data_IF_561570807582
#
_entry.id   IF_561570807582
#
_cell.length_a   1.000
_cell.length_b   1.000
_cell.length_c   1.000
_cell.angle_alpha   90.00
_cell.angle_beta   90.00
_cell.angle_gamma   90.00
#
_symmetry.space_group_name_H-M   'P 1'
#
loop_
_entity.id
_entity.type
_entity.pdbx_description
1 polymer ?
#
# COMPACT_ATOMS: atom_id res chain seq x y z
N UNK A 1 12.68 28.68 -12.11
CA UNK A 1 12.00 27.83 -11.76
C UNK A 1 12.75 26.04 -11.58
N UNK A 2 13.99 25.99 -11.86
CA UNK A 2 13.93 24.97 -11.83
C UNK A 2 14.18 24.08 -10.45
N UNK A 3 14.46 25.16 -9.63
CA UNK A 3 14.47 24.78 -7.89
C UNK A 3 13.28 24.11 -7.57
N UNK A 4 12.60 24.73 -7.90
CA UNK A 4 10.58 24.24 -7.50
C UNK A 4 10.15 23.12 -7.96
N UNK A 5 10.81 22.86 -9.43
CA UNK A 5 10.79 21.81 -10.54
C UNK A 5 11.55 20.42 -10.18
N UNK A 6 12.63 20.39 -9.52
CA UNK A 6 13.47 19.55 -8.89
C UNK A 6 12.99 19.14 -7.21
N UNK A 7 12.26 20.48 -6.92
CA UNK A 7 11.48 19.82 -5.20
C UNK A 7 10.52 18.66 -5.54
N UNK A 8 10.12 19.40 -6.66
CA UNK A 8 8.34 18.70 -6.98
C UNK A 8 8.50 17.06 -7.10
N UNK A 9 9.67 17.09 -8.24
CA UNK A 9 10.04 15.48 -8.46
C UNK A 9 10.43 15.02 -7.58
N UNK A 10 11.53 15.30 -6.67
CA UNK A 10 11.85 14.79 -5.69
C UNK A 10 10.69 14.34 -4.57
N UNK A 11 9.40 15.32 -4.55
CA UNK A 11 8.80 14.97 -3.29
C UNK A 11 7.78 13.58 -4.08
N UNK A 12 7.18 13.83 -5.49
CA UNK A 12 6.63 13.03 -6.27
C UNK A 12 7.63 11.57 -5.70
N UNK A 13 8.76 11.21 -6.11
CA UNK A 13 9.41 10.18 -6.17
C UNK A 13 9.22 10.01 -4.83
N UNK A 14 9.52 10.20 -3.32
CA UNK A 14 9.67 9.90 -2.38
C UNK A 14 7.98 9.75 -1.99
N UNK A 15 6.72 10.25 -2.72
CA UNK A 15 5.62 9.98 -2.33
C UNK A 15 5.44 8.39 -2.92
N UNK A 16 6.07 8.03 -3.94
CA UNK A 16 5.47 6.67 -5.06
C UNK A 16 6.85 5.72 -4.83
N UNK A 17 7.66 5.98 -3.82
CA UNK A 17 8.36 4.94 -2.93
C UNK A 17 7.57 4.15 -1.84
N UNK A 18 7.09 5.89 -0.70
CA UNK A 18 6.12 5.24 0.11
C UNK A 18 4.76 4.72 0.18
N UNK A 19 4.28 4.63 -1.31
CA UNK A 19 3.19 4.60 -1.94
C UNK A 19 3.24 2.60 -2.32
N UNK A 20 4.70 2.73 -2.28
CA UNK A 20 4.73 1.39 -2.73
C UNK A 20 5.36 0.09 -2.04
N UNK A 21 5.84 0.67 -0.50
CA UNK A 21 6.20 0.30 0.79
C UNK A 21 4.85 0.09 1.14
N UNK A 22 4.05 0.83 1.24
CA UNK A 22 2.83 1.03 1.62
C UNK A 22 2.15 -0.43 1.32
N UNK A 23 1.84 -0.01 0.04
CA UNK A 23 1.37 -1.73 -0.76
C UNK A 23 1.82 -2.89 -0.05
N UNK A 24 3.46 -3.02 -0.24
CA UNK A 24 4.05 -4.35 0.39
C UNK A 24 3.76 -4.33 2.04
N UNK A 25 3.40 -3.02 2.59
CA UNK A 25 3.11 -3.41 4.22
C UNK A 25 1.67 -4.28 4.34
N UNK A 26 0.43 -3.46 3.50
CA UNK A 26 -0.72 -3.84 3.13
C UNK A 26 -0.88 -5.21 3.17
N UNK A 27 -0.13 -5.91 1.92
CA UNK A 27 -0.10 -6.93 1.25
C UNK A 27 0.01 -7.82 2.56
N UNK A 28 1.33 -7.78 2.72
CA UNK A 28 2.03 -8.55 4.21
C UNK A 28 0.64 -8.56 5.29
N UNK A 29 0.10 -7.91 5.66
CA UNK A 29 -0.72 -7.46 7.15
C UNK A 29 -2.38 -8.74 6.34
N UNK A 30 -2.83 -8.11 5.39
CA UNK A 30 -3.99 -9.17 4.69
C UNK A 30 -3.89 -10.53 4.64
N UNK A 31 -2.38 -10.57 3.98
CA UNK A 31 -1.97 -12.04 4.35
C UNK A 31 -1.57 -12.62 5.73
N UNK A 32 -1.40 -12.28 6.89
CA UNK A 32 -1.21 -12.56 7.87
C UNK A 32 -3.07 -12.92 8.38
N UNK A 33 -3.57 -11.30 8.41
CA UNK A 33 -5.04 -11.68 8.83
C UNK A 33 -6.29 -12.77 8.25
N UNK A 34 -5.83 -13.06 7.26
CA UNK A 34 -6.61 -14.03 6.47
C UNK A 34 -6.21 -15.24 6.76
N UNK A 35 -5.00 -15.75 6.97
CA UNK A 35 -4.59 -16.61 7.83
C UNK A 35 -4.72 -17.28 9.00
N UNK A 36 -5.01 -16.09 10.04
CA UNK A 36 -5.77 -16.16 11.09
C UNK A 36 -7.31 -16.21 11.01
N UNK A 37 -8.14 -15.72 9.97
CA UNK A 37 -9.76 -16.06 9.82
C UNK A 37 -9.60 -17.51 8.94
N UNK A 38 -8.52 -18.36 8.52
CA UNK A 38 -9.11 -19.13 7.60
C UNK A 38 -9.82 -20.18 7.78
N UNK A 39 -9.94 -20.75 9.26
CA UNK A 39 -10.88 -21.29 10.00
C UNK A 39 -12.60 -20.87 9.82
N UNK A 40 -12.72 -19.80 10.27
CA UNK A 40 -13.83 -19.18 10.23
C UNK A 40 -14.18 -19.13 8.18
N UNK A 41 -13.52 -18.62 7.57
CA UNK A 41 -13.72 -18.70 6.15
C UNK A 41 -14.24 -19.82 5.60
N UNK A 42 -13.34 -21.27 5.91
CA UNK A 42 -13.88 -22.64 5.83
C UNK A 42 -14.97 -23.05 6.05
N UNK A 43 -15.44 -22.79 7.42
CA UNK A 43 -16.68 -23.19 8.06
C UNK A 43 -17.71 -22.40 7.08
N UNK A 44 -17.53 -20.74 6.94
CA UNK A 44 -18.40 -20.25 5.62
C UNK A 44 -18.76 -21.19 4.23
N UNK A 45 -17.66 -21.98 3.74
CA UNK A 45 -17.29 -22.62 2.41
C UNK A 45 -18.47 -24.24 2.73
N UNK A 46 -17.83 -24.52 3.82
CA UNK A 46 -18.59 -25.75 4.26
C UNK A 46 -20.09 -25.45 4.32
N UNK A 47 -20.78 -24.54 4.79
CA UNK A 47 -22.29 -24.19 4.86
C UNK A 47 -21.99 -23.80 3.05
N UNK A 48 -22.11 -23.54 2.26
CA UNK A 48 -22.13 -23.67 0.49
C UNK A 48 -21.77 -21.65 -0.04
N UNK A 49 -21.02 -21.02 0.96
CA UNK A 49 -20.40 -20.08 0.69
C UNK A 49 -19.52 -20.32 -0.69
N UNK A 50 -19.53 -19.34 -1.44
CA UNK A 50 -19.08 -19.40 -3.24
C UNK A 50 -17.57 -18.33 -2.90
N UNK A 51 -16.69 -19.32 -3.16
CA UNK A 51 -15.30 -18.56 -3.05
C UNK A 51 -15.06 -16.94 -3.72
N UNK A 52 -16.31 -16.57 -4.43
CA UNK A 52 -16.56 -15.27 -4.88
C UNK A 52 -17.10 -14.09 -3.80
N UNK A 53 -18.05 -14.93 -2.94
CA UNK A 53 -18.54 -14.51 -2.00
C UNK A 53 -17.27 -14.17 -0.89
N UNK A 54 -16.48 -15.21 -0.27
CA UNK A 54 -15.43 -14.75 0.12
C UNK A 54 -14.24 -13.87 -0.09
N UNK A 55 -13.84 -13.75 -1.47
CA UNK A 55 -12.87 -12.47 -1.85
C UNK A 55 -13.70 -11.00 -2.07
N UNK A 56 -15.75 -11.03 -2.43
CA UNK A 56 -15.83 -9.92 -2.26
C UNK A 56 -15.88 -9.20 -0.70
N UNK A 57 -16.30 -10.36 0.26
CA UNK A 57 -15.82 -9.77 1.48
C UNK A 57 -14.60 -9.59 2.18
N UNK A 58 -13.73 -10.23 1.32
CA UNK A 58 -12.24 -9.58 2.16
C UNK A 58 -11.89 -7.98 1.34
N UNK A 59 -12.29 -8.22 -0.10
CA UNK A 59 -12.54 -6.59 -0.71
C UNK A 59 -13.48 -5.65 -0.02
N UNK A 60 -14.30 -5.65 0.67
CA UNK A 60 -15.13 -4.95 1.26
C UNK A 60 -14.68 -4.47 2.82
N UNK A 61 -13.76 -5.28 2.89
CA UNK A 61 -13.10 -5.31 4.63
C UNK A 61 -12.18 -4.17 4.23
N UNK A 62 -11.39 -4.61 3.59
CA UNK A 62 -10.01 -4.00 2.73
C UNK A 62 -10.45 -2.25 1.81
N UNK A 63 -11.74 -2.19 1.33
CA UNK A 63 -12.07 -1.28 1.10
C UNK A 63 -12.43 -0.13 2.01
N UNK A 64 -13.20 -0.79 2.82
CA UNK A 64 -13.67 -0.16 4.44
C UNK A 64 -12.43 1.09 4.88
N UNK A 65 -11.67 0.18 5.22
CA UNK A 65 -10.12 -0.03 6.00
C UNK A 65 -9.01 1.19 5.01
N UNK A 66 -9.31 1.24 3.28
CA UNK A 66 -8.99 2.16 2.67
C UNK A 66 -9.37 3.27 2.59
N UNK A 67 -10.99 3.77 2.92
CA UNK A 67 -11.42 4.88 2.43
C UNK A 67 -11.25 5.37 4.10
N UNK A 68 -11.46 4.96 5.16
CA UNK A 68 -11.40 5.28 6.46
C UNK A 68 -9.80 6.20 6.55
N UNK A 69 -8.77 5.48 5.77
CA UNK A 69 -7.12 5.55 6.09
C UNK A 69 -7.24 6.49 4.97
N UNK A 70 -7.81 7.16 3.79
CA UNK A 70 -7.46 8.00 2.87
C UNK A 70 -8.16 9.42 3.89
N UNK A 71 -9.37 9.17 3.97
CA UNK A 71 -10.10 10.43 5.12
C UNK A 71 -8.70 10.87 6.17
N UNK A 72 -8.29 10.03 7.07
CA UNK A 72 -7.67 10.17 7.47
C UNK A 72 -6.08 10.64 7.30
N UNK A 73 -5.76 10.02 6.62
CA UNK A 73 -4.16 10.77 5.63
C UNK A 73 -4.55 12.33 4.68
N UNK A 74 -5.98 12.56 4.01
CA UNK A 74 -5.79 13.84 3.57
C UNK A 74 -5.64 14.77 4.53
N UNK A 75 -6.89 14.19 5.75
CA UNK A 75 -6.56 15.36 6.96
C UNK A 75 -5.35 15.33 7.47
N UNK A 76 -4.84 14.62 8.18
CA UNK A 76 -3.73 14.37 8.72
C UNK A 76 -2.43 15.49 7.64
N UNK A 77 -1.97 14.73 6.48
CA UNK A 77 -1.42 15.37 5.53
C UNK A 77 -1.78 17.05 5.32
N UNK A 78 -3.12 17.64 5.41
CA UNK A 78 -3.41 19.11 5.19
C UNK A 78 -2.62 19.64 6.33
N UNK A 79 -3.36 19.05 7.74
CA UNK A 79 -2.68 19.33 9.23
C UNK A 79 -0.85 19.63 9.07
N UNK A 80 -0.43 18.45 9.14
CA UNK A 80 1.37 18.55 8.99
C UNK A 80 2.10 19.15 7.65
N UNK A 81 0.95 19.35 7.27
CA UNK A 81 1.89 20.83 5.62
C UNK A 81 1.26 22.00 6.57
N UNK A 82 0.00 22.38 6.85
CA UNK A 82 -0.02 23.79 7.69
C UNK A 82 0.95 24.08 8.68
N UNK A 83 1.25 22.92 9.66
CA UNK A 83 2.04 23.01 10.53
C UNK A 83 3.72 23.44 10.31
N UNK A 84 4.05 22.90 9.24
CA UNK A 84 5.65 23.04 8.76
C UNK A 84 5.74 24.01 7.64
N UNK A 85 4.60 25.02 7.46
CA UNK A 85 4.42 26.02 6.94
C UNK A 85 4.31 27.55 7.88
N UNK A 86 3.50 26.98 9.13
CA UNK A 86 3.41 28.00 10.38
C UNK A 86 5.06 27.62 11.00
N UNK A 87 5.85 26.67 10.90
CA UNK A 87 7.10 27.07 12.00
C UNK A 87 7.71 27.84 11.00
N UNK A 88 8.05 27.55 9.81
CA UNK A 88 8.89 28.34 8.85
C UNK A 88 8.58 29.70 8.79
N UNK A 89 7.34 30.27 8.84
CA UNK A 89 6.78 31.72 9.16
C UNK A 89 7.66 32.45 10.22
N UNK A 90 7.27 31.52 11.36
CA UNK A 90 8.02 31.54 12.38
C UNK A 90 9.81 32.13 12.68
N UNK A 91 10.11 31.01 12.20
CA UNK A 91 11.32 31.07 11.92
C UNK A 91 11.70 32.33 11.10
N UNK A 92 10.76 33.25 10.20
CA UNK A 92 11.06 34.13 9.79
C UNK A 92 11.55 33.68 8.14
N UNK A 93 11.15 33.26 7.52
CA UNK A 93 11.72 32.31 6.06
C UNK A 93 10.89 33.13 5.19
N UNK A 94 9.40 33.80 5.40
CA UNK A 94 8.74 34.99 4.60
C UNK A 94 8.23 34.13 3.43
N UNK A 95 7.81 32.88 3.42
CA UNK A 95 7.09 32.65 2.74
C UNK A 95 5.95 32.87 2.53
N UNK A 96 5.70 33.69 1.21
CA UNK A 96 4.52 34.31 0.77
C UNK A 96 3.18 33.24 1.23
N UNK A 97 1.79 34.41 2.05
CA UNK A 97 0.61 33.81 1.63
C UNK A 97 0.29 33.23 1.22
N UNK A 98 0.44 31.63 1.25
CA UNK A 98 -0.25 30.58 0.16
C UNK A 98 -1.59 30.37 1.16
N UNK A 99 -2.20 30.34 0.26
CA UNK A 99 -4.10 30.33 0.68
C UNK A 99 -4.09 28.72 0.52
N UNK A 100 -3.90 27.82 1.27
CA UNK A 100 -3.80 26.36 1.57
C UNK A 100 -5.14 26.42 1.57
N UNK A 101 -6.03 26.39 0.03
CA UNK A 101 -7.19 25.81 -0.12
C UNK A 101 -7.13 23.99 -0.72
N UNK A 102 -7.71 23.01 -0.08
CA UNK A 102 -7.98 21.83 -0.87
C UNK A 102 -8.63 21.81 -1.84
N UNK A 103 -7.75 21.97 -2.85
CA UNK A 103 -8.28 21.76 -4.14
C UNK A 103 -8.96 20.11 -4.44
N UNK A 104 -10.22 20.51 -4.90
CA UNK A 104 -11.06 18.76 -5.37
C UNK A 104 -10.34 17.97 -5.86
N UNK A 105 -9.26 17.94 -7.06
CA UNK A 105 -8.05 17.54 -7.71
C UNK A 105 -7.23 16.90 -6.53
N UNK A 106 -6.41 17.43 -5.58
CA UNK A 106 -5.93 16.84 -4.77
C UNK A 106 -6.61 16.17 -4.14
N UNK A 107 -7.79 16.04 -3.08
CA UNK A 107 -8.32 15.28 -3.05
C UNK A 107 -8.68 14.20 -3.91
N UNK A 108 -9.07 14.10 -4.97
CA UNK A 108 -9.53 13.06 -5.95
C UNK A 108 -8.61 11.94 -6.57
N UNK A 109 -7.41 12.84 -6.75
CA UNK A 109 -5.91 11.84 -6.42
C UNK A 109 -5.47 11.54 -5.77
N UNK A 110 -5.76 11.53 -4.32
CA UNK A 110 -5.06 11.11 -2.87
C UNK A 110 -6.08 10.43 -2.54
N UNK A 111 -7.34 10.15 -2.88
CA UNK A 111 -8.55 8.93 -3.01
C UNK A 111 -8.42 8.27 -3.77
N UNK A 112 -7.70 8.43 -5.22
CA UNK A 112 -7.94 7.39 -6.26
C UNK A 112 -6.23 6.22 -5.70
N UNK A 113 -5.56 7.15 -5.34
CA UNK A 113 -4.27 6.69 -5.21
C UNK A 113 -4.16 5.62 -4.13
N UNK A 114 -5.01 6.12 -2.72
CA UNK A 114 -4.90 5.71 -1.63
C UNK A 114 -5.90 4.12 -1.42
N UNK A 115 -7.00 4.52 -2.24
CA UNK A 115 -7.78 3.49 -2.39
C UNK A 115 -7.46 2.31 -3.62
N UNK A 116 -6.65 2.88 -4.79
CA UNK A 116 -6.43 1.78 -5.89
C UNK A 116 -5.28 0.98 -5.36
N UNK A 117 -4.37 1.91 -4.26
CA UNK A 117 -2.87 0.83 -3.65
C UNK A 117 -3.20 -0.05 -3.11
N UNK A 118 -4.22 -0.25 -2.28
CA UNK A 118 -4.88 -0.50 -0.89
C UNK A 118 -5.73 -1.96 -1.63
N UNK A 119 -6.27 -1.40 -2.65
CA UNK A 119 -7.14 -2.76 -3.55
C UNK A 119 -6.27 -3.47 -4.16
N UNK A 120 -5.25 -2.90 -4.88
CA UNK A 120 -4.18 -3.77 -5.93
C UNK A 120 -3.57 -4.74 -4.77
N UNK A 121 -3.26 -4.31 -3.49
CA UNK A 121 -2.52 -4.69 -3.08
C UNK A 121 -3.34 -6.44 -1.88
N UNK A 122 -4.40 -6.01 -2.07
CA UNK A 122 -5.49 -7.13 -1.47
C UNK A 122 -5.86 -7.93 -2.29
N UNK A 123 -5.81 -6.98 -3.91
CA UNK A 123 -6.44 -8.54 -4.44
C UNK A 123 -5.64 -9.90 -4.68
N UNK A 124 -4.58 -9.95 -4.61
CA UNK A 124 -4.06 -11.39 -4.55
C UNK A 124 -4.23 -11.99 -3.03
N UNK A 125 -3.86 -11.66 -1.88
CA UNK A 125 -4.28 -12.22 -0.86
C UNK A 125 -5.35 -12.74 -0.71
N UNK A 126 -6.69 -11.66 -0.98
CA UNK A 126 -7.79 -12.23 -1.87
C UNK A 126 -8.28 -13.41 -2.42
N UNK A 127 -7.53 -13.62 -3.58
CA UNK A 127 -7.42 -14.61 -4.28
C UNK A 127 -7.55 -16.08 -4.06
N UNK A 128 -5.88 -16.13 -3.03
CA UNK A 128 -5.64 -16.78 -2.30
C UNK A 128 -6.46 -17.69 -0.85
N UNK A 129 -6.86 -17.06 -0.70
CA UNK A 129 -7.94 -16.92 0.23
C UNK A 129 -9.88 -17.96 -0.36
N UNK A 130 -9.72 -17.22 -1.28
CA UNK A 130 -11.24 -17.76 -1.82
C UNK A 130 -10.60 -19.49 -2.64
N UNK A 131 -9.12 -20.00 -2.62
CA UNK A 131 -9.12 -20.75 -3.35
C UNK A 131 -9.23 -21.68 -2.69
N UNK A 132 -9.15 -21.94 -1.12
CA UNK A 132 -8.42 -22.83 -0.09
C UNK A 132 -9.69 -23.99 -0.25
N UNK A 133 -9.52 -24.79 -0.34
CA UNK A 133 -10.88 -26.29 0.53
C UNK A 133 -11.08 -26.54 1.57
N UNK A 134 -12.27 -26.33 1.58
CA UNK A 134 -12.65 -26.67 3.16
C UNK A 134 -12.53 -27.47 3.94
N UNK A 135 -11.42 -28.88 3.25
CA UNK A 135 -11.11 -29.42 4.08
C UNK A 135 -9.70 -29.31 4.38
N UNK A 136 -9.00 -28.56 3.56
CA UNK A 136 -7.53 -27.56 3.95
C UNK A 136 -7.22 -27.04 5.65
N UNK A 137 -8.83 -26.23 5.57
CA UNK A 137 -8.81 -25.62 7.16
C UNK A 137 -9.23 -26.42 8.08
N UNK A 138 -9.45 -27.70 8.38
CA UNK A 138 -9.60 -28.84 9.37
C UNK A 138 -8.32 -29.81 9.66
N UNK A 139 -7.20 -29.43 8.74
CA UNK A 139 -5.79 -29.98 9.43
C UNK A 139 -4.66 -28.86 8.87
N UNK A 140 -4.57 -28.24 10.64
CA UNK A 140 -3.71 -27.05 10.61
C UNK A 140 -1.85 -27.22 10.14
N UNK A 141 -1.69 -28.89 10.37
CA UNK A 141 -0.25 -28.89 9.75
C UNK A 141 -0.09 -29.20 7.80
N UNK A 142 -0.42 -29.36 7.26
CA UNK A 142 -0.37 -28.61 6.25
C UNK A 142 -0.57 -27.06 5.88
N UNK A 143 0.55 -26.44 6.61
CA UNK A 143 1.25 -25.46 6.43
C UNK A 143 1.07 -24.67 4.82
N UNK A 144 0.96 -23.75 4.87
CA UNK A 144 1.35 -22.86 3.39
C UNK A 144 2.46 -22.61 3.12
N UNK A 145 3.43 -23.35 4.07
CA UNK A 145 4.89 -23.16 4.04
C UNK A 145 5.44 -23.16 2.96
N UNK A 146 5.14 -24.34 2.48
CA UNK A 146 6.47 -25.32 1.66
C UNK A 146 6.58 -24.67 0.08
N UNK A 147 5.42 -24.65 -0.56
CA UNK A 147 5.44 -24.09 -1.99
C UNK A 147 5.30 -22.31 -2.40
N UNK A 148 5.35 -21.54 -1.38
CA UNK A 148 5.39 -20.53 -1.13
C UNK A 148 6.68 -19.52 -1.04
N UNK A 149 7.05 -20.53 -0.44
CA UNK A 149 8.93 -19.57 0.15
C UNK A 149 10.07 -19.69 -1.41
N UNK A 150 10.03 -20.43 -2.09
CA UNK A 150 10.91 -20.69 -2.88
C UNK A 150 10.58 -19.26 -4.45
N UNK A 151 8.98 -19.20 -4.14
CA UNK A 151 8.82 -18.23 -5.61
C UNK A 151 9.28 -16.95 -4.93
N UNK A 152 9.28 -16.67 -3.60
CA UNK A 152 8.99 -15.51 -2.33
C UNK A 152 10.64 -15.35 -2.90
N UNK A 153 11.63 -16.14 -2.60
CA UNK A 153 13.17 -15.75 -2.31
C UNK A 153 13.43 -15.28 -3.71
N UNK A 154 13.05 -16.06 -4.72
CA UNK A 154 13.38 -15.36 -6.31
C UNK A 154 12.98 -14.06 -6.85
N UNK A 155 11.23 -13.79 -6.74
CA UNK A 155 10.63 -12.71 -6.54
C UNK A 155 11.95 -11.36 -5.74
N UNK A 156 11.95 -11.89 -4.59
CA UNK A 156 12.92 -10.97 -3.74
C UNK A 156 13.97 -10.59 -4.07
N UNK A 157 14.73 -11.65 -4.73
CA UNK A 157 16.43 -11.97 -5.16
C UNK A 157 16.42 -10.91 -6.66
N UNK A 158 15.16 -10.91 -7.41
CA UNK A 158 15.02 -10.33 -8.41
C UNK A 158 15.25 -8.51 -7.79
N UNK A 159 14.19 -8.55 -7.27
CA UNK A 159 13.29 -7.13 -6.60
C UNK A 159 15.35 -6.33 -6.39
N UNK A 160 15.74 -6.88 -4.99
CA UNK A 160 16.51 -6.61 -5.18
C UNK A 160 17.92 -6.60 -5.90
N UNK A 161 18.00 -7.31 -6.82
CA UNK A 161 19.12 -7.21 -7.57
C UNK A 161 18.80 -6.36 -8.20
N UNK A 162 17.62 -6.37 -8.90
CA UNK A 162 17.25 -4.68 -9.69
C UNK A 162 17.72 -3.53 -9.10
N UNK A 163 16.97 -3.27 -8.16
CA UNK A 163 16.80 -2.32 -7.63
C UNK A 163 18.89 -1.80 -6.74
N UNK A 164 19.53 -3.25 -6.41
CA UNK A 164 21.18 -2.33 -6.29
C UNK A 164 21.96 -2.40 -7.51
N UNK A 165 21.23 -3.16 -8.67
CA UNK A 165 22.33 -2.26 -9.81
C UNK A 165 21.56 -1.25 -10.22
N UNK A 166 20.30 -0.90 -10.31
CA UNK A 166 19.96 0.41 -10.51
C UNK A 166 20.39 1.65 -9.46
N UNK A 167 20.62 1.21 -8.39
CA UNK A 167 21.48 1.90 -7.13
C UNK A 167 23.08 2.50 -7.90
N UNK A 168 23.99 1.53 -8.16
CA UNK A 168 25.56 0.66 -8.56
C UNK A 168 25.03 1.86 -9.53
N UNK A 169 24.74 1.99 -10.94
CA UNK A 169 24.39 2.44 -11.80
C UNK A 169 24.34 4.12 -11.50
N UNK A 170 22.95 4.45 -10.71
CA UNK A 170 23.25 5.85 -10.05
C UNK A 170 24.27 6.76 -9.68
N UNK A 171 24.89 5.56 -8.97
CA UNK A 171 26.36 6.10 -8.48
C UNK A 171 27.67 6.29 -9.15
N UNK A 172 27.92 5.51 -10.71
CA UNK A 172 28.98 5.52 -11.51
C UNK A 172 28.07 6.69 -12.58
N UNK A 173 27.07 6.37 -13.11
CA UNK A 173 25.92 7.38 -14.23
C UNK A 173 26.33 8.84 -13.60
N UNK A 174 27.01 9.40 -13.44
CA UNK A 174 26.78 10.89 -13.14
C UNK A 174 26.73 11.89 -14.42
N UNK A 175 25.48 12.30 -14.96
CA UNK A 175 25.29 13.22 -15.95
C UNK A 175 26.11 14.41 -15.77
N UNK A 176 27.13 14.59 -16.56
CA UNK A 176 27.75 15.71 -16.53
C UNK A 176 26.81 16.84 -16.96
#
# INVERSE_FOLDING_TARGET
>A
NSIIDVFGTGLLVFAFITAFVSAFIINNIFGITIGQRLRELALLRSIGANGSQVRRMIVLDALAVAVAATIVGVFGGFVVARGIIGIFNAAGAGFPPISMMMLPRTVAVAAIVGIGVTLMSVIVPARRASKIPPVAAMRPELGFEALSASRRLIGGAVVTGVGALSFVFGLFVRPG
#
